data_IF_680304054853
#
_entry.id   IF_680304054853
#
_cell.length_a   1.000
_cell.length_b   1.000
_cell.length_c   1.000
_cell.angle_alpha   90.00
_cell.angle_beta   90.00
_cell.angle_gamma   90.00
#
_symmetry.space_group_name_H-M   'P 1'
#
loop_
_entity.id
_entity.type
_entity.pdbx_description
1 polymer ?
#
# COMPACT_ATOMS: atom_id res chain seq x y z
N UNK A 1 5.91 11.50 -0.98
CA UNK A 1 7.25 10.83 -1.69
C UNK A 1 6.88 9.47 -0.20
N UNK A 2 7.45 7.98 -1.38
CA UNK A 2 7.14 6.73 -0.57
C UNK A 2 8.58 6.59 0.01
N UNK A 3 9.64 7.47 0.18
CA UNK A 3 10.88 7.53 0.43
C UNK A 3 10.53 8.17 2.40
N UNK A 4 10.01 8.97 2.19
CA UNK A 4 9.50 9.40 3.40
C UNK A 4 8.20 10.01 3.89
N UNK A 5 7.74 10.34 4.81
CA UNK A 5 5.99 9.74 5.68
C UNK A 5 6.47 9.14 6.94
N UNK A 6 5.08 9.41 7.51
CA UNK A 6 5.06 9.10 9.20
C UNK A 6 5.26 7.35 9.24
N UNK A 7 4.88 6.83 7.94
CA UNK A 7 4.83 5.42 7.88
C UNK A 7 6.29 4.96 7.53
N UNK A 8 7.12 5.76 7.09
CA UNK A 8 8.31 5.40 6.36
C UNK A 8 8.32 3.88 5.51
N UNK A 9 9.66 3.72 4.88
CA UNK A 9 9.50 2.82 3.53
C UNK A 9 8.99 1.32 4.08
N UNK A 10 8.39 1.13 3.34
CA UNK A 10 8.08 1.28 1.76
C UNK A 10 6.60 1.76 1.47
N UNK A 11 6.02 2.10 3.50
CA UNK A 11 4.29 2.90 2.54
C UNK A 11 5.04 4.48 2.20
N UNK A 12 5.76 5.33 3.32
CA UNK A 12 5.77 6.89 3.01
C UNK A 12 4.86 7.63 3.47
N UNK A 13 4.58 8.66 2.79
CA UNK A 13 3.32 9.73 2.66
C UNK A 13 2.97 9.10 1.11
N UNK A 14 1.56 8.50 1.49
CA UNK A 14 1.12 8.44 0.59
C UNK A 14 0.03 9.48 -0.13
N UNK A 15 0.51 10.29 -0.84
CA UNK A 15 -0.19 11.31 -1.46
C UNK A 15 -1.81 11.02 -2.48
N UNK A 16 -2.34 12.08 -2.99
CA UNK A 16 -3.28 11.19 -4.28
C UNK A 16 -2.04 10.38 -5.30
N UNK A 17 -2.34 9.20 -5.54
CA UNK A 17 -1.44 8.78 -6.43
C UNK A 17 -2.49 8.51 -7.87
N UNK A 18 -3.61 8.87 -7.79
CA UNK A 18 -4.34 8.83 -8.74
C UNK A 18 -5.73 9.29 -8.85
N UNK A 19 -5.67 9.59 -10.26
CA UNK A 19 -7.73 10.69 -10.42
C UNK A 19 -8.24 9.89 -10.95
N UNK A 20 -9.29 10.09 -11.00
CA UNK A 20 -10.50 9.24 -11.99
C UNK A 20 -11.40 10.62 -12.51
N UNK A 21 -11.66 10.75 -13.70
CA UNK A 21 -12.72 11.79 -14.48
C UNK A 21 -13.58 10.53 -15.35
N UNK A 22 -14.09 10.60 -15.31
CA UNK A 22 -15.42 9.86 -15.98
C UNK A 22 -14.56 8.23 -16.09
N UNK A 23 -14.92 7.65 -17.34
CA UNK A 23 -13.86 6.59 -17.77
C UNK A 23 -12.62 6.75 -17.62
N UNK A 24 -12.25 7.89 -17.76
CA UNK A 24 -10.88 7.93 -18.24
C UNK A 24 -10.10 8.21 -16.27
N UNK A 25 -8.86 7.07 -16.15
CA UNK A 25 -7.97 7.35 -14.58
C UNK A 25 -6.09 7.47 -15.36
N UNK A 26 -6.11 8.56 -14.63
CA UNK A 26 -4.63 9.13 -14.30
C UNK A 26 -3.92 8.81 -13.75
N UNK A 27 -2.82 7.92 -13.37
CA UNK A 27 -1.96 7.63 -12.51
C UNK A 27 -0.39 8.70 -12.24
N UNK A 28 -0.36 9.53 -11.33
CA UNK A 28 0.85 10.20 -11.24
C UNK A 28 1.93 9.39 -10.16
N UNK A 29 1.73 8.11 -9.68
CA UNK A 29 2.46 7.77 -8.87
C UNK A 29 1.93 6.34 -8.83
N UNK A 30 3.14 5.31 -9.28
CA UNK A 30 3.19 3.60 -9.30
C UNK A 30 3.59 2.89 -8.84
N UNK A 31 3.87 2.31 -8.09
CA UNK A 31 4.36 0.68 -7.17
C UNK A 31 3.83 -0.15 -7.20
N UNK A 32 4.12 -1.11 -7.25
CA UNK A 32 3.05 -2.88 -7.33
C UNK A 32 2.51 -2.79 -5.53
N UNK A 33 1.98 -3.48 -5.41
CA UNK A 33 1.35 -3.78 -3.93
C UNK A 33 2.30 -5.25 -3.49
N UNK A 34 1.75 -5.82 -2.56
CA UNK A 34 2.46 -7.10 -1.16
C UNK A 34 4.00 -7.01 -1.73
N UNK A 35 4.92 -6.40 -0.75
CA UNK A 35 5.94 -6.41 -0.45
C UNK A 35 6.88 -6.64 -1.85
N UNK A 36 6.73 -6.35 -2.84
CA UNK A 36 7.30 -6.00 -3.66
C UNK A 36 8.09 -5.26 -3.61
N UNK A 37 9.83 -5.18 -4.16
CA UNK A 37 10.65 -4.16 -4.08
C UNK A 37 10.54 -3.52 -5.27
N UNK A 38 9.67 -3.12 -6.24
CA UNK A 38 9.38 -2.13 -7.52
C UNK A 38 9.64 -1.11 -6.90
N UNK A 39 10.41 -0.36 -7.70
CA UNK A 39 10.50 1.00 -7.15
C UNK A 39 9.45 1.67 -7.58
N UNK A 40 8.94 2.68 -6.41
CA UNK A 40 7.72 3.88 -6.96
C UNK A 40 8.26 4.49 -7.78
N UNK A 41 7.52 5.11 -8.74
CA UNK A 41 7.71 5.66 -9.79
C UNK A 41 6.98 6.99 -10.11
N UNK A 42 7.06 8.32 -10.24
CA UNK A 42 6.73 9.28 -10.34
C UNK A 42 6.40 9.55 -11.84
N UNK A 43 5.06 9.75 -12.60
CA UNK A 43 4.72 10.54 -13.89
C UNK A 43 4.87 11.75 -14.35
N UNK A 44 5.20 12.33 -14.63
CA UNK A 44 4.91 13.26 -15.50
C UNK A 44 5.08 14.02 -16.71
N UNK A 45 4.03 13.89 -17.63
CA UNK A 45 2.48 13.93 -17.31
C UNK A 45 1.98 12.20 -16.93
N UNK A 46 1.25 12.28 -16.50
CA UNK A 46 0.58 11.23 -15.75
C UNK A 46 0.10 10.00 -16.62
N UNK A 47 0.35 8.47 -16.07
CA UNK A 47 -0.54 7.80 -17.53
C UNK A 47 -1.43 7.73 -17.34
N UNK A 48 -2.45 7.66 -18.45
CA UNK A 48 -3.87 8.07 -18.09
C UNK A 48 -4.18 6.76 -18.96
N UNK A 49 -5.59 5.81 -18.38
CA UNK A 49 -6.37 4.89 -18.95
C UNK A 49 -7.70 5.11 -19.21
N UNK A 50 -8.38 4.40 -20.15
CA UNK A 50 -9.74 4.18 -20.33
C UNK A 50 -10.07 3.15 -19.83
N UNK A 51 -10.72 2.97 -18.48
CA UNK A 51 -10.92 1.90 -17.59
C UNK A 51 -11.98 1.33 -17.65
N UNK A 52 -12.34 1.82 -18.75
CA UNK A 52 -14.03 0.89 -19.16
C UNK A 52 -13.54 -0.09 -20.75
N UNK A 53 -12.61 0.76 -21.47
CA UNK A 53 -11.71 -0.32 -22.54
C UNK A 53 -10.86 -0.80 -22.01
N UNK A 54 -9.83 -0.80 -21.08
CA UNK A 54 -8.89 -1.67 -20.67
C UNK A 54 -8.77 -1.65 -18.88
N UNK A 55 -9.77 -2.48 -18.62
CA UNK A 55 -9.74 -2.21 -16.97
C UNK A 55 -8.48 -2.96 -16.49
N UNK A 56 -7.95 -3.85 -17.26
CA UNK A 56 -6.47 -4.01 -16.85
C UNK A 56 -5.07 -2.70 -16.75
N UNK A 57 -5.53 -1.74 -17.14
CA UNK A 57 -4.61 -0.89 -17.45
C UNK A 57 -3.41 -1.20 -18.09
N UNK A 58 -3.53 -1.81 -19.12
CA UNK A 58 -2.55 -2.54 -19.73
C UNK A 58 -2.01 -1.43 -20.81
N UNK A 59 -2.72 -0.55 -21.43
CA UNK A 59 -2.52 0.27 -22.66
C UNK A 59 -2.11 1.55 -22.62
N UNK A 60 -2.00 2.47 -21.86
CA UNK A 60 -1.78 4.02 -21.68
C UNK A 60 -1.78 4.80 -23.02
N UNK A 61 -3.23 5.63 -22.69
CA UNK A 61 -3.43 6.73 -23.82
C UNK A 61 -2.84 8.17 -23.58
N UNK A 62 -2.47 8.76 -24.69
CA UNK A 62 -2.74 10.08 -25.28
C UNK A 62 -3.61 10.71 -25.07
N UNK A 63 -3.46 11.91 -24.38
CA UNK A 63 -4.51 12.62 -23.92
C UNK A 63 -4.74 13.70 -24.45
N UNK A 64 -5.59 14.76 -24.81
CA UNK A 64 -5.50 16.21 -24.88
C UNK A 64 -5.22 16.91 -23.41
N UNK A 65 -4.07 18.14 -23.65
CA UNK A 65 -3.39 18.96 -22.70
C UNK A 65 -4.46 19.09 -21.68
N UNK A 66 -5.75 19.99 -21.90
CA UNK A 66 -6.11 20.72 -21.23
C UNK A 66 -6.94 19.10 -20.69
N UNK A 67 -6.75 17.80 -20.51
CA UNK A 67 -7.31 16.62 -20.05
C UNK A 67 -5.89 17.07 -18.71
N UNK A 68 -4.97 16.91 -18.91
CA UNK A 68 -3.64 16.44 -17.88
C UNK A 68 -3.75 17.74 -17.16
N UNK A 69 -4.44 19.46 -17.73
CA UNK A 69 -3.77 20.36 -17.10
C UNK A 69 -5.35 19.97 -15.83
N UNK A 70 -6.50 19.81 -16.21
CA UNK A 70 -7.64 19.72 -15.17
C UNK A 70 -7.40 18.41 -14.11
N UNK A 71 -7.19 17.38 -14.66
CA UNK A 71 -6.34 16.34 -13.91
C UNK A 71 -5.05 17.07 -12.10
N UNK A 72 -4.68 17.63 -13.05
CA UNK A 72 -3.46 18.05 -11.70
C UNK A 72 -4.03 19.30 -10.90
N UNK A 73 -4.80 20.17 -11.34
CA UNK A 73 -5.65 20.85 -10.81
C UNK A 73 -6.54 20.40 -9.66
N UNK A 74 -7.07 19.06 -10.45
CA UNK A 74 -8.31 18.19 -9.27
C UNK A 74 -7.18 17.73 -8.64
N UNK A 75 -6.00 17.31 -8.34
CA UNK A 75 -5.16 16.63 -7.50
C UNK A 75 -4.82 17.74 -6.37
N UNK A 76 -4.37 18.96 -7.39
CA UNK A 76 -3.82 19.91 -6.20
C UNK A 76 -4.55 20.49 -5.21
N UNK A 77 -6.32 20.41 -5.78
CA UNK A 77 -7.31 21.06 -5.21
C UNK A 77 -7.73 20.42 -4.02
N UNK A 78 -7.92 19.00 -4.61
CA UNK A 78 -8.05 17.83 -3.57
C UNK A 78 -7.06 18.05 -2.35
N UNK A 79 -5.64 18.18 -2.66
CA UNK A 79 -4.45 17.59 -1.31
C UNK A 79 -4.60 19.12 -0.51
N UNK A 80 -5.02 20.04 -0.95
CA UNK A 80 -5.25 21.17 -0.23
C UNK A 80 -6.06 21.74 0.61
N UNK A 81 -6.99 21.24 0.36
CA UNK A 81 -8.48 20.95 0.99
C UNK A 81 -8.94 19.76 1.83
N UNK A 82 -7.35 18.91 2.06
CA UNK A 82 -8.26 18.04 3.38
C UNK A 82 -7.16 18.06 4.38
N UNK A 83 -7.32 17.81 5.92
CA UNK A 83 -6.31 18.10 6.31
C UNK A 83 -6.01 17.07 6.96
N UNK A 84 -4.86 16.49 7.32
CA UNK A 84 -4.16 15.61 7.46
C UNK A 84 -3.63 15.11 8.80
N UNK A 85 -4.47 13.81 9.18
CA UNK A 85 -4.26 13.95 10.70
C UNK A 85 -2.71 12.85 10.99
N UNK A 86 -2.12 12.58 11.89
CA UNK A 86 -1.36 11.84 12.23
C UNK A 86 -1.43 10.42 11.65
N UNK A 87 -1.41 9.66 11.10
CA UNK A 87 -1.52 8.02 10.97
C UNK A 87 -1.15 7.03 12.30
N UNK A 88 -2.84 6.35 12.61
CA UNK A 88 -2.78 5.98 13.76
C UNK A 88 -1.87 4.15 13.89
N UNK A 89 -1.73 3.97 12.73
CA UNK A 89 -1.38 2.42 12.45
C UNK A 89 0.16 2.04 12.31
N UNK A 90 1.53 3.22 12.93
CA UNK A 90 2.69 3.40 13.31
C UNK A 90 3.33 2.65 13.98
N UNK A 91 2.43 2.32 15.45
CA UNK A 91 3.01 1.63 16.45
C UNK A 91 1.78 0.41 16.70
N UNK A 92 2.91 -0.80 16.87
CA UNK A 92 2.17 -2.16 17.72
C UNK A 92 2.47 -1.68 19.28
N UNK A 93 1.78 -1.54 19.90
CA UNK A 93 2.04 -1.63 21.33
C UNK A 93 1.90 -2.88 22.15
N UNK A 94 2.56 -3.57 22.34
CA UNK A 94 2.87 -4.51 23.00
C UNK A 94 1.76 -5.10 24.44
N UNK A 95 1.43 -3.87 25.13
CA UNK A 95 0.45 -3.92 26.31
C UNK A 95 -1.20 -4.45 25.34
N UNK A 96 -1.77 -4.38 24.12
CA UNK A 96 -2.66 -4.55 23.87
C UNK A 96 -2.20 -5.87 22.96
N UNK A 97 -1.41 -6.78 22.88
CA UNK A 97 -1.61 -8.07 22.56
C UNK A 97 -1.61 -8.55 23.29
N UNK A 98 -2.91 -9.28 23.19
CA UNK A 98 -3.74 -10.34 24.47
C UNK A 98 -2.95 -11.82 24.42
N UNK A 99 -2.75 -11.71 26.22
CA UNK A 99 -1.78 -12.74 26.49
C UNK A 99 -2.85 -13.72 27.13
N UNK A 100 -2.68 -15.10 26.67
CA UNK A 100 -4.08 -16.23 26.85
C UNK A 100 -3.19 -16.65 28.40
N UNK A 101 -1.79 -17.12 28.41
CA UNK A 101 -1.32 -17.60 29.49
C UNK A 101 0.28 -16.91 29.83
N UNK A 102 0.51 -16.27 30.81
CA UNK A 102 1.92 -15.25 30.93
C UNK A 102 2.78 -16.65 31.00
N UNK A 103 2.38 -17.76 31.98
CA UNK A 103 3.41 -18.92 32.42
C UNK A 103 3.76 -19.32 31.06
N UNK A 104 3.57 -19.59 29.45
CA UNK A 104 4.01 -19.94 28.51
C UNK A 104 3.57 -18.94 27.61
N UNK A 105 4.59 -17.81 27.85
CA UNK A 105 4.94 -16.80 27.44
C UNK A 105 3.82 -16.36 26.22
N UNK A 106 3.22 -16.26 26.71
CA UNK A 106 1.31 -15.63 26.07
C UNK A 106 1.22 -16.45 24.46
N UNK A 107 1.35 -18.17 24.80
CA UNK A 107 1.10 -18.85 23.73
C UNK A 107 -0.18 -20.16 24.50
N UNK A 108 -1.15 -19.89 23.27
CA UNK A 108 -1.88 -21.16 22.92
C UNK A 108 -1.70 -22.62 22.40
N UNK A 109 -1.07 -23.49 24.14
CA UNK A 109 -0.95 -24.97 23.95
C UNK A 109 0.50 -25.10 24.60
N UNK A 110 0.29 -26.04 25.40
CA UNK A 110 1.47 -26.63 25.78
C UNK A 110 2.09 -27.33 25.39
N UNK A 111 3.51 -27.30 25.00
CA UNK A 111 4.96 -27.96 24.16
C UNK A 111 4.55 -29.14 24.31
N UNK A 112 3.82 -29.76 23.68
CA UNK A 112 3.73 -31.55 23.47
C UNK A 112 5.71 -31.95 23.43
N UNK A 113 6.41 -32.37 24.09
CA UNK A 113 7.75 -33.01 24.07
C UNK A 113 7.36 -34.34 23.07
N UNK A 114 7.75 -34.25 21.61
CA UNK A 114 7.60 -35.50 20.96
C UNK A 114 9.09 -35.77 21.09
N UNK A 115 8.99 -37.11 21.71
CA UNK A 115 10.05 -37.81 22.07
C UNK A 115 10.46 -38.82 20.93
N UNK A 116 11.04 -38.64 20.22
CA UNK A 116 11.55 -39.47 18.79
C UNK A 116 12.32 -40.99 19.34
N UNK A 117 11.54 -41.80 19.13
CA UNK A 117 11.96 -43.44 19.70
C UNK A 117 12.02 -43.76 18.15
N UNK A 118 13.53 -43.94 17.65
CA UNK A 118 14.04 -44.60 17.38
C UNK A 118 13.86 -45.83 17.30
N UNK A 119 12.89 -46.67 16.77
CA UNK A 119 12.90 -47.99 16.64
C UNK A 119 14.07 -48.47 15.60
N UNK A 120 15.04 -49.14 16.15
CA UNK A 120 16.23 -50.43 15.08
C UNK A 120 15.26 -51.65 14.60
N UNK A 121 15.18 -51.33 13.49
CA UNK A 121 14.58 -52.68 12.29
C UNK A 121 16.01 -53.83 12.38
N UNK A 122 15.13 -54.70 13.38
CA UNK A 122 15.87 -56.27 13.34
C UNK A 122 15.84 -57.13 11.91
#
# INVERSE_FOLDING_TARGET
DFSDGPLGPPYGRMDVVAVKVGHLKAWFWTKSGHYNDDPHVFHDPPLVFDVEKDPAESSPLTVSEAFLMRVKELREDHMNTIPRGPPLTLEQNDAYIPCANPTLNCRTGEKLEVKATTKELS
#
